data_IF_217814899794
#
_entry.id   IF_217814899794
#
_cell.length_a   1.000
_cell.length_b   1.000
_cell.length_c   1.000
_cell.angle_alpha   90.00
_cell.angle_beta   90.00
_cell.angle_gamma   90.00
#
_symmetry.space_group_name_H-M   'P 1'
#
loop_
_entity.id
_entity.type
_entity.pdbx_description
1 polymer ?
#
# COMPACT_ATOMS: atom_id res chain seq x y z
N UNK A 1 12.28 42.82 37.00
CA UNK A 1 13.24 43.17 35.95
C UNK A 1 14.28 41.96 35.53
N UNK A 2 14.05 42.20 34.27
CA UNK A 2 14.92 40.98 33.66
C UNK A 2 15.25 39.55 33.49
N UNK A 3 15.32 38.58 33.32
CA UNK A 3 15.39 38.40 31.61
C UNK A 3 14.93 37.77 30.77
N UNK A 4 14.01 38.46 29.23
CA UNK A 4 13.43 37.62 28.71
C UNK A 4 14.85 36.83 27.65
N UNK A 5 14.29 35.35 27.32
CA UNK A 5 15.26 35.05 26.41
C UNK A 5 14.27 33.90 26.02
N UNK A 6 13.61 33.76 25.15
CA UNK A 6 13.04 33.21 23.93
C UNK A 6 13.86 32.03 23.47
N UNK A 7 13.51 30.80 24.04
CA UNK A 7 14.31 29.59 22.72
C UNK A 7 13.36 29.78 21.56
N UNK A 8 13.69 29.86 20.63
CA UNK A 8 13.46 29.27 19.38
C UNK A 8 12.89 27.91 18.66
N UNK A 9 11.95 27.55 19.46
CA UNK A 9 11.98 26.06 18.81
C UNK A 9 11.04 25.98 17.64
N UNK A 10 12.02 26.21 17.14
CA UNK A 10 11.44 26.00 15.00
C UNK A 10 11.51 24.50 14.64
N UNK A 11 10.48 24.48 14.98
CA UNK A 11 9.47 23.17 14.46
C UNK A 11 9.79 22.94 13.03
N UNK A 12 11.12 22.26 12.68
CA UNK A 12 10.77 21.80 11.20
C UNK A 12 10.20 20.74 10.92
N UNK A 13 8.54 21.30 10.91
CA UNK A 13 7.57 20.44 9.62
C UNK A 13 8.50 20.07 8.36
N UNK A 14 8.94 19.10 8.35
CA UNK A 14 9.52 18.37 7.24
C UNK A 14 8.19 17.88 6.58
N UNK A 15 8.14 18.48 4.99
CA UNK A 15 7.24 18.33 4.21
C UNK A 15 7.14 16.47 4.40
N UNK A 16 6.06 15.72 4.90
CA UNK A 16 6.22 14.38 4.95
C UNK A 16 6.02 14.14 3.20
N UNK A 17 7.42 13.11 3.35
CA UNK A 17 8.13 12.79 2.19
C UNK A 17 6.79 12.28 1.41
N UNK A 18 6.45 12.55 0.06
CA UNK A 18 5.60 12.07 -0.57
C UNK A 18 5.40 10.42 -0.63
N UNK A 19 4.39 10.10 -0.01
CA UNK A 19 4.08 8.52 0.59
C UNK A 19 3.82 8.45 -0.67
N UNK A 20 4.76 7.61 -1.72
CA UNK A 20 3.96 6.85 -2.61
C UNK A 20 3.43 5.47 -2.40
N UNK A 21 1.90 6.19 -2.77
CA UNK A 21 0.96 5.41 -2.39
C UNK A 21 1.02 4.37 -2.59
N UNK A 22 1.24 2.79 -2.01
CA UNK A 22 1.48 1.56 -2.35
C UNK A 22 0.09 0.94 -3.15
N UNK A 23 -0.83 1.74 -2.60
CA UNK A 23 -2.29 1.42 -3.60
C UNK A 23 -1.98 1.57 -5.09
N UNK A 24 -0.90 2.80 -4.94
CA UNK A 24 -1.13 3.11 -7.30
C UNK A 24 -0.06 2.08 -7.78
N UNK A 25 1.02 1.81 -6.37
CA UNK A 25 1.79 0.83 -7.29
C UNK A 25 1.19 -0.61 -7.58
N UNK A 26 0.13 -1.25 -6.33
CA UNK A 26 -0.57 -2.15 -6.71
C UNK A 26 -1.09 -2.50 -7.35
N UNK A 27 -2.24 -1.26 -8.12
CA UNK A 27 -3.11 -1.11 -9.40
C UNK A 27 -2.16 -1.20 -10.38
N UNK A 28 -1.14 -0.08 -10.64
CA UNK A 28 0.02 -0.58 -12.13
C UNK A 28 0.53 -1.97 -12.02
N UNK A 29 0.95 -2.35 -11.06
CA UNK A 29 1.19 -4.03 -11.09
C UNK A 29 0.16 -5.07 -11.23
N UNK A 30 -0.82 -4.84 -10.82
CA UNK A 30 -1.81 -5.62 -10.81
C UNK A 30 -2.93 -5.46 -11.80
N UNK A 31 -2.65 -4.79 -12.65
CA UNK A 31 -3.85 -3.86 -13.65
C UNK A 31 -4.03 -5.46 -14.64
N UNK A 32 -3.19 -6.04 -15.04
CA UNK A 32 -3.72 -7.57 -15.78
C UNK A 32 -3.92 -8.53 -15.48
N UNK A 33 -3.41 -8.49 -13.76
CA UNK A 33 -3.83 -9.88 -13.26
C UNK A 33 -5.48 -9.47 -12.98
N UNK A 34 -5.90 -8.32 -12.32
CA UNK A 34 -7.31 -7.81 -12.44
C UNK A 34 -8.23 -8.25 -14.01
N UNK A 35 -7.75 -7.91 -15.20
CA UNK A 35 -8.04 -8.22 -16.39
C UNK A 35 -7.79 -9.69 -16.41
N UNK A 36 -7.28 -10.42 -16.43
CA UNK A 36 -7.63 -11.50 -16.44
C UNK A 36 -7.92 -12.55 -15.76
N UNK A 37 -8.14 -12.57 -14.73
CA UNK A 37 -8.35 -13.37 -13.33
C UNK A 37 -10.20 -12.61 -12.53
N UNK A 38 -10.07 -11.58 -12.83
CA UNK A 38 -11.14 -10.86 -12.17
C UNK A 38 -12.24 -10.14 -12.94
N UNK A 39 -11.97 -10.05 -14.15
CA UNK A 39 -12.85 -9.16 -14.20
C UNK A 39 -12.94 -7.89 -15.08
N UNK A 40 -13.05 -7.40 -15.87
CA UNK A 40 -12.76 -5.32 -16.04
C UNK A 40 -13.69 -4.79 -15.75
N UNK A 41 -14.52 -4.82 -14.59
CA UNK A 41 -15.51 -4.03 -13.93
C UNK A 41 -15.43 -4.66 -11.90
N UNK A 42 -14.73 -4.00 -11.37
CA UNK A 42 -14.94 -4.36 -10.29
C UNK A 42 -14.92 -3.39 -9.47
N UNK A 43 -15.41 -3.02 -7.47
CA UNK A 43 -14.86 -1.77 -6.86
C UNK A 43 -13.70 -2.09 -6.70
N UNK A 44 -12.71 -1.20 -6.13
CA UNK A 44 -11.30 -1.41 -5.31
C UNK A 44 -11.62 -2.79 -4.46
N UNK A 45 -12.23 -2.97 -3.83
CA UNK A 45 -12.50 -3.91 -2.31
C UNK A 45 -12.58 -5.25 -3.35
N UNK A 46 -13.77 -5.28 -4.16
CA UNK A 46 -13.84 -6.28 -4.80
C UNK A 46 -12.60 -6.49 -5.81
N UNK A 47 -11.90 -5.99 -6.53
CA UNK A 47 -10.88 -6.23 -6.96
C UNK A 47 -9.72 -6.95 -6.41
N UNK A 48 -9.32 -5.99 -5.24
CA UNK A 48 -8.47 -7.13 -4.12
C UNK A 48 -8.96 -8.29 -3.61
N UNK A 49 -9.98 -8.42 -3.38
CA UNK A 49 -10.78 -9.87 -3.10
C UNK A 49 -10.47 -10.99 -4.04
N UNK A 50 -10.61 -11.00 -5.72
CA UNK A 50 -10.85 -11.31 -6.02
C UNK A 50 -9.00 -11.68 -6.30
N UNK A 51 -7.94 -10.82 -6.46
CA UNK A 51 -6.55 -11.05 -6.30
C UNK A 51 -6.26 -12.22 -5.39
N UNK A 52 -6.91 -11.98 -4.42
CA UNK A 52 -6.22 -12.48 -2.79
C UNK A 52 -7.11 -14.10 -3.28
N UNK A 53 -8.14 -14.52 -3.61
CA UNK A 53 -8.60 -15.55 -4.29
C UNK A 53 -8.10 -16.25 -4.77
N UNK A 54 -7.67 -15.32 -6.07
CA UNK A 54 -6.61 -15.99 -7.02
C UNK A 54 -5.16 -15.66 -6.75
N UNK A 55 -4.86 -16.01 -5.71
CA UNK A 55 -3.08 -15.66 -5.46
C UNK A 55 -2.42 -16.42 -6.31
N UNK A 56 -2.49 -17.67 -6.31
CA UNK A 56 -2.04 -18.86 -6.89
C UNK A 56 -1.63 -18.27 -8.50
N UNK A 57 -2.34 -17.79 -9.50
CA UNK A 57 -2.80 -17.33 -11.08
C UNK A 57 -1.85 -15.78 -11.21
N UNK A 58 -1.60 -14.92 -9.91
CA UNK A 58 -0.73 -13.53 -9.94
C UNK A 58 0.22 -14.18 -10.77
N UNK A 59 0.79 -12.62 -11.74
CA UNK A 59 2.08 -13.09 -11.85
C UNK A 59 2.90 -12.10 -10.57
N UNK A 60 4.34 -12.93 -10.84
CA UNK A 60 5.16 -12.68 -9.51
C UNK A 60 5.22 -11.13 -9.80
N UNK A 61 5.16 -10.15 -10.74
CA UNK A 61 4.83 -8.32 -10.54
C UNK A 61 3.77 -8.28 -9.65
N UNK A 62 2.35 -9.17 -9.62
CA UNK A 62 1.59 -8.48 -9.10
C UNK A 62 1.49 -9.20 -7.44
N UNK A 63 2.20 -10.59 -7.05
CA UNK A 63 2.06 -10.77 -5.86
C UNK A 63 3.54 -10.21 -5.22
N UNK A 64 4.57 -9.72 -5.84
CA UNK A 64 5.53 -9.10 -5.18
C UNK A 64 5.11 -7.65 -4.62
N UNK A 65 3.88 -7.10 -5.81
CA UNK A 65 3.32 -5.52 -5.34
C UNK A 65 2.87 -6.00 -3.87
N UNK A 66 1.50 -7.06 -3.68
CA UNK A 66 0.77 -7.23 -2.61
C UNK A 66 1.58 -7.34 -1.51
N UNK A 67 2.65 -8.42 -1.33
CA UNK A 67 3.33 -8.77 -0.55
C UNK A 67 3.67 -7.17 0.17
N UNK A 68 4.79 -6.52 -0.50
CA UNK A 68 5.08 -5.35 -0.10
C UNK A 68 4.07 -4.57 0.84
N UNK A 69 2.75 -4.23 0.02
CA UNK A 69 1.97 -3.69 0.40
C UNK A 69 1.17 -4.15 1.94
N UNK A 70 1.45 -5.35 2.22
CA UNK A 70 1.06 -6.54 3.43
C UNK A 70 1.92 -5.42 4.66
N UNK A 71 3.36 -5.01 4.26
CA UNK A 71 3.90 -4.79 5.16
C UNK A 71 3.35 -3.55 5.74
N UNK A 72 2.61 -2.69 4.85
CA UNK A 72 2.11 -1.36 5.16
C UNK A 72 1.11 -1.41 6.50
N UNK A 73 1.15 -0.60 7.65
CA UNK A 73 0.43 -0.70 9.24
C UNK A 73 -1.19 -0.44 8.21
N UNK A 74 -1.83 0.07 7.69
CA UNK A 74 -2.64 0.44 7.24
C UNK A 74 -3.62 -0.78 6.25
N UNK A 75 -2.92 -1.37 5.83
CA UNK A 75 -3.27 -2.56 5.06
C UNK A 75 -4.25 -3.59 5.67
N UNK A 76 -5.46 -4.04 4.81
CA UNK A 76 -6.00 -4.61 5.71
C UNK A 76 -5.95 -5.93 6.13
N UNK A 77 -6.55 -6.87 6.93
CA UNK A 77 -6.21 -7.58 7.15
C UNK A 77 -5.85 -8.95 6.23
N UNK A 78 -7.18 -9.03 5.48
CA UNK A 78 -7.37 -9.66 4.44
C UNK A 78 -6.14 -9.73 3.08
N UNK A 79 -5.67 -8.44 3.35
CA UNK A 79 -4.52 -8.75 2.64
C UNK A 79 -2.83 -9.31 3.54
N UNK A 80 -2.80 -9.01 4.50
CA UNK A 80 -1.91 -9.43 5.41
C UNK A 80 -2.03 -10.87 5.61
N UNK A 81 -3.10 -11.56 5.82
CA UNK A 81 -3.32 -12.80 6.02
C UNK A 81 -3.01 -14.14 4.69
N UNK A 82 -3.28 -13.10 3.62
CA UNK A 82 -3.09 -13.69 1.88
C UNK A 82 -1.87 -13.72 1.27
N UNK A 83 -1.02 -12.51 2.20
CA UNK A 83 0.40 -12.27 1.70
C UNK A 83 0.78 -11.77 2.75
N UNK A 84 2.04 -12.68 3.06
CA UNK A 84 3.20 -12.02 3.88
C UNK A 84 4.17 -11.12 3.37
N UNK A 85 4.49 -10.18 4.49
CA UNK A 85 5.52 -9.49 4.17
C UNK A 85 7.01 -10.24 4.68
N UNK A 86 7.47 -9.85 3.38
CA UNK A 86 9.07 -10.64 3.52
C UNK A 86 9.83 -9.18 3.99
N UNK A 87 9.94 -9.51 5.06
CA UNK A 87 11.02 -8.38 6.39
C UNK A 87 12.60 -8.04 5.38
#
# INVERSE_FOLDING_TARGET
>A
MRSVLLAAAVAMSLPAFAQADGRAEVRARCQADVKANCGLVMSRDKALACLIENAGKLSGACKSALEKASCDAKAPDSLKAAFACPG
#
